data_IF_367523408056
#
_entry.id   IF_367523408056
#
_cell.length_a   1.000
_cell.length_b   1.000
_cell.length_c   1.000
_cell.angle_alpha   90.00
_cell.angle_beta   90.00
_cell.angle_gamma   90.00
#
_symmetry.space_group_name_H-M   'P 1'
#
loop_
_entity.id
_entity.type
_entity.pdbx_description
1 polymer ?
#
# COMPACT_ATOMS: atom_id res chain seq x y z
N UNK A 1 12.11 17.75 3.22
CA UNK A 1 12.57 16.67 2.50
C UNK A 1 11.56 15.65 2.01
N UNK A 2 10.76 15.49 0.87
CA UNK A 2 9.48 14.50 0.64
C UNK A 2 9.21 14.13 -0.76
N UNK A 3 10.59 14.46 -1.75
CA UNK A 3 10.40 13.46 -2.21
C UNK A 3 11.62 12.14 -2.73
N UNK A 4 11.25 11.37 -3.00
CA UNK A 4 12.23 10.18 -2.83
C UNK A 4 13.21 9.81 -3.72
N UNK A 5 13.76 10.91 -4.95
CA UNK A 5 14.49 10.00 -5.83
C UNK A 5 15.65 11.58 -5.93
N UNK A 6 15.12 12.86 -5.40
CA UNK A 6 15.39 13.74 -5.61
C UNK A 6 15.60 15.24 -4.91
N UNK A 7 16.58 15.94 -4.56
CA UNK A 7 16.28 17.09 -3.61
C UNK A 7 15.60 18.07 -3.94
N UNK A 8 15.22 18.38 -2.47
CA UNK A 8 14.45 19.90 -3.11
C UNK A 8 13.42 20.36 -3.42
N UNK A 9 12.34 19.05 -3.97
CA UNK A 9 11.35 18.93 -4.31
C UNK A 9 9.91 18.60 -3.58
N UNK A 10 10.21 19.01 -2.28
CA UNK A 10 8.80 18.87 -1.45
C UNK A 10 7.90 19.77 -1.89
N UNK A 11 6.81 19.41 -1.69
CA UNK A 11 5.66 20.27 -1.27
C UNK A 11 4.79 19.97 -0.25
N UNK A 12 4.97 21.44 0.93
CA UNK A 12 4.70 21.47 1.56
C UNK A 12 3.04 21.00 2.06
N UNK A 13 2.35 20.33 2.84
CA UNK A 13 0.99 19.60 2.76
C UNK A 13 0.74 18.20 2.76
N UNK A 14 2.01 18.10 1.34
CA UNK A 14 2.38 17.07 0.88
C UNK A 14 3.20 15.72 1.22
N UNK A 15 3.49 15.58 2.75
CA UNK A 15 4.70 15.09 3.55
C UNK A 15 4.77 13.66 3.04
N UNK A 16 3.77 12.98 2.89
CA UNK A 16 2.84 11.55 2.44
C UNK A 16 3.58 10.71 0.64
N UNK A 17 3.30 12.05 0.24
CA UNK A 17 3.32 11.84 -1.30
C UNK A 17 4.64 10.95 -1.62
N UNK A 18 5.79 10.83 -0.99
CA UNK A 18 6.34 9.96 -1.10
C UNK A 18 5.95 8.48 -1.57
N UNK A 19 5.03 8.27 -0.44
CA UNK A 19 4.69 6.55 -0.78
C UNK A 19 4.07 6.33 -2.68
N UNK A 20 3.55 7.48 -3.17
CA UNK A 20 2.86 7.42 -4.50
C UNK A 20 4.44 6.85 -5.30
N UNK A 21 5.20 8.02 -5.26
CA UNK A 21 6.49 7.36 -5.80
C UNK A 21 6.76 5.94 -5.51
N UNK A 22 7.29 5.40 -4.88
CA UNK A 22 7.52 4.40 -4.26
C UNK A 22 6.26 3.22 -5.06
N UNK A 23 5.04 3.38 -4.75
CA UNK A 23 3.85 2.92 -5.41
C UNK A 23 4.34 2.57 -7.24
N UNK A 24 4.57 4.03 -7.29
CA UNK A 24 4.89 4.08 -8.43
C UNK A 24 6.07 3.08 -9.58
N UNK A 25 6.96 3.11 -9.00
CA UNK A 25 8.43 2.47 -9.19
C UNK A 25 8.40 0.81 -9.13
N UNK A 26 7.07 0.42 -8.02
CA UNK A 26 7.02 -0.66 -7.89
C UNK A 26 6.21 -1.50 -8.75
N UNK A 27 5.06 -0.30 -9.69
CA UNK A 27 4.23 -0.90 -10.83
C UNK A 27 5.42 -1.37 -12.01
N UNK A 28 6.22 -0.53 -12.10
CA UNK A 28 7.12 0.07 -13.07
C UNK A 28 7.95 -1.24 -13.33
N UNK A 29 8.82 -1.71 -11.81
CA UNK A 29 9.60 -2.77 -11.81
C UNK A 29 8.79 -4.32 -11.87
N UNK A 30 7.18 -4.07 -11.76
CA UNK A 30 6.57 -5.49 -10.95
C UNK A 30 6.61 -6.56 -13.07
N UNK A 31 6.62 -5.91 -13.86
CA UNK A 31 6.60 -6.35 -15.04
C UNK A 31 8.04 -7.31 -15.20
N UNK A 32 8.63 -6.57 -14.91
CA UNK A 32 10.42 -7.30 -15.54
C UNK A 32 9.95 -8.27 -13.87
N UNK A 33 9.48 -8.08 -12.58
CA UNK A 33 9.71 -9.39 -11.78
C UNK A 33 8.84 -10.35 -12.19
N UNK A 34 8.10 -10.82 -12.58
CA UNK A 34 7.17 -11.32 -13.35
C UNK A 34 7.72 -11.83 -14.47
N UNK A 35 8.63 -10.99 -15.63
CA UNK A 35 9.20 -11.86 -16.38
C UNK A 35 10.89 -12.81 -15.92
N UNK A 36 10.98 -12.20 -14.66
CA UNK A 36 12.31 -13.15 -13.59
C UNK A 36 11.54 -14.37 -13.69
N UNK A 37 10.22 -14.13 -13.09
CA UNK A 37 9.77 -15.56 -12.36
C UNK A 37 9.44 -16.53 -13.34
N UNK A 38 9.03 -16.27 -14.74
CA UNK A 38 8.79 -17.07 -15.20
C UNK A 38 9.08 -18.49 -15.70
N UNK A 39 10.69 -18.39 -15.57
CA UNK A 39 12.22 -19.53 -15.93
C UNK A 39 11.32 -20.28 -14.29
N UNK A 40 11.04 -19.75 -13.29
CA UNK A 40 11.17 -20.83 -12.07
C UNK A 40 9.73 -21.26 -12.30
N UNK A 41 8.80 -20.50 -12.68
CA UNK A 41 7.50 -21.34 -12.79
C UNK A 41 7.47 -22.20 -13.70
N UNK A 42 8.56 -22.54 -14.93
CA UNK A 42 8.43 -23.43 -15.80
C UNK A 42 9.03 -24.62 -15.42
N UNK A 43 9.63 -24.39 -14.47
CA UNK A 43 10.87 -25.56 -13.69
C UNK A 43 9.73 -26.04 -12.78
N UNK A 44 9.05 -25.58 -11.87
CA UNK A 44 8.11 -25.94 -11.10
C UNK A 44 7.54 -24.20 -10.37
N UNK A 45 5.81 -25.32 -10.65
CA UNK A 45 4.84 -24.25 -10.30
C UNK A 45 5.29 -23.40 -8.92
N UNK A 46 5.53 -24.68 -8.00
CA UNK A 46 5.41 -24.15 -6.32
C UNK A 46 7.06 -22.87 -6.36
N UNK A 47 7.97 -22.97 -7.11
CA UNK A 47 9.34 -21.90 -6.91
C UNK A 47 8.93 -20.39 -6.87
N UNK A 48 7.92 -19.76 -7.83
CA UNK A 48 7.52 -18.54 -7.60
C UNK A 48 7.11 -18.11 -6.00
N UNK A 49 6.30 -19.44 -4.91
CA UNK A 49 5.54 -18.78 -4.09
C UNK A 49 7.07 -19.16 -3.50
N UNK A 50 8.59 -19.95 -3.57
CA UNK A 50 9.31 -20.47 -2.14
C UNK A 50 10.33 -19.21 -2.33
N UNK A 51 10.76 -18.77 -4.02
CA UNK A 51 11.03 -16.90 -4.05
C UNK A 51 10.91 -16.07 -3.41
N UNK A 52 9.34 -15.68 -3.22
CA UNK A 52 8.94 -14.87 -2.95
C UNK A 52 8.86 -14.30 -1.21
N UNK A 53 8.90 -15.62 -0.72
CA UNK A 53 8.58 -15.97 0.97
C UNK A 53 9.76 -15.88 1.04
N UNK A 54 11.02 -16.29 0.64
CA UNK A 54 12.55 -16.11 0.88
C UNK A 54 13.08 -14.08 0.58
N UNK A 55 12.65 -13.80 -0.30
CA UNK A 55 12.55 -12.37 -0.46
C UNK A 55 12.18 -11.80 0.63
N UNK A 56 11.06 -11.98 0.82
CA UNK A 56 9.81 -11.14 2.52
C UNK A 56 11.04 -11.83 3.26
N UNK A 57 11.48 -12.94 4.41
CA UNK A 57 11.92 -12.88 4.98
C UNK A 57 13.61 -12.46 5.00
N UNK A 58 14.27 -12.18 3.33
CA UNK A 58 15.28 -11.92 3.24
C UNK A 58 15.06 -10.29 3.60
N UNK A 59 14.00 -9.45 2.72
CA UNK A 59 13.73 -8.19 3.02
C UNK A 59 13.39 -7.82 4.53
N UNK A 60 12.81 -8.53 5.38
CA UNK A 60 12.65 -7.90 6.48
C UNK A 60 14.33 -7.92 7.35
N UNK A 61 14.71 -9.25 7.40
CA UNK A 61 16.45 -9.14 8.04
C UNK A 61 17.24 -8.15 7.26
N UNK A 62 16.77 -7.63 6.22
CA UNK A 62 17.71 -6.48 5.26
C UNK A 62 17.03 -4.97 5.88
N UNK A 63 15.85 -5.10 6.10
CA UNK A 63 15.03 -3.72 6.89
C UNK A 63 15.88 -3.54 8.31
N UNK A 64 16.34 -4.84 9.25
CA UNK A 64 16.69 -4.40 10.68
C UNK A 64 18.42 -4.21 10.47
N UNK A 65 19.20 -4.31 9.37
CA UNK A 65 20.66 -4.54 8.92
C UNK A 65 21.06 -3.24 8.58
N UNK A 66 20.12 -2.77 7.56
CA UNK A 66 20.20 -1.18 7.11
C UNK A 66 20.27 -0.17 8.11
N UNK A 67 19.06 0.06 8.96
CA UNK A 67 18.93 0.69 9.80
C UNK A 67 18.29 2.24 9.51
N UNK A 68 17.63 2.69 10.43
CA UNK A 68 16.60 3.93 9.74
C UNK A 68 17.60 4.93 9.46
N UNK A 69 18.20 5.56 9.14
CA UNK A 69 19.46 6.53 8.52
C UNK A 69 19.45 7.19 7.67
N UNK A 70 20.06 8.48 7.53
CA UNK A 70 20.28 9.27 6.53
C UNK A 70 21.36 8.89 5.85
N UNK A 71 21.52 8.53 4.39
CA UNK A 71 22.89 8.23 4.08
C UNK A 71 23.01 10.18 3.07
N UNK A 72 24.07 10.72 3.60
CA UNK A 72 24.59 12.15 4.04
C UNK A 72 23.16 12.84 4.42
N UNK A 73 23.25 13.85 2.95
CA UNK A 73 22.04 14.98 3.50
C UNK A 73 21.00 14.48 2.25
N UNK A 74 20.70 13.27 1.84
CA UNK A 74 19.57 13.07 0.81
C UNK A 74 18.03 12.40 1.42
N UNK A 75 17.39 12.29 0.59
CA UNK A 75 15.71 11.91 1.37
C UNK A 75 16.16 10.44 2.07
N UNK A 76 15.58 10.34 3.18
CA UNK A 76 15.10 9.23 3.80
C UNK A 76 15.09 7.62 3.18
N UNK A 77 16.46 7.12 3.39
CA UNK A 77 16.00 6.05 2.36
C UNK A 77 15.07 5.00 2.50
N UNK A 78 14.35 4.83 4.21
CA UNK A 78 13.53 3.94 4.21
C UNK A 78 12.13 4.21 3.67
N UNK A 79 12.49 4.69 2.40
CA UNK A 79 11.05 5.33 1.52
C UNK A 79 11.29 5.13 0.44
N UNK A 80 12.41 4.87 0.12
CA UNK A 80 12.68 3.96 -1.39
C UNK A 80 12.27 2.51 -1.54
N UNK A 81 12.14 1.67 -2.66
CA UNK A 81 11.20 0.93 -2.94
C UNK A 81 12.49 -0.79 -2.34
N UNK A 82 13.45 -0.49 -2.64
CA UNK A 82 13.87 -1.56 -1.73
C UNK A 82 13.58 -1.81 -0.20
N UNK A 83 13.61 -0.30 0.25
CA UNK A 83 13.52 -0.45 2.42
C UNK A 83 11.91 -1.02 1.99
N UNK A 84 11.22 -1.13 1.22
CA UNK A 84 9.60 -1.17 1.05
C UNK A 84 9.20 -1.97 0.77
N UNK A 85 10.27 -2.75 -0.49
CA UNK A 85 9.79 -4.16 -1.20
C UNK A 85 8.80 -5.28 -0.34
N UNK A 86 9.61 -5.35 0.96
CA UNK A 86 8.93 -6.66 1.33
C UNK A 86 7.46 -6.47 1.55
N UNK A 87 6.95 -5.15 1.85
CA UNK A 87 5.37 -5.13 2.00
C UNK A 87 4.81 -5.47 0.64
N UNK A 88 5.08 -4.85 -0.44
CA UNK A 88 4.73 -5.73 -1.84
C UNK A 88 4.84 -6.79 -2.49
N UNK A 89 5.93 -7.63 -1.46
CA UNK A 89 6.09 -8.47 -1.77
C UNK A 89 5.20 -9.54 -1.34
N UNK A 90 4.63 -9.11 0.30
CA UNK A 90 3.30 -9.76 0.97
C UNK A 90 2.34 -9.88 -0.05
N UNK A 91 1.97 -8.87 -0.99
CA UNK A 91 1.16 -8.38 -1.81
C UNK A 91 1.38 -9.49 -3.01
N UNK A 92 2.14 -9.41 -3.21
CA UNK A 92 2.68 -10.51 -4.72
C UNK A 92 2.52 -12.64 -3.83
N UNK A 93 2.94 -12.45 -2.25
CA UNK A 93 2.36 -13.85 -1.87
C UNK A 93 1.21 -14.54 -1.43
N UNK A 94 0.31 -13.29 -1.36
CA UNK A 94 -1.51 -13.04 -1.24
C UNK A 94 -1.52 -13.84 -3.09
N UNK A 95 -0.89 -12.85 -3.86
CA UNK A 95 -1.52 -12.66 -5.11
C UNK A 95 -1.34 -14.62 -6.13
N UNK A 96 -0.23 -14.99 -5.43
CA UNK A 96 0.43 -16.28 -5.81
C UNK A 96 -0.37 -17.15 -4.81
N UNK A 97 -0.43 -16.84 -3.80
CA UNK A 97 -1.81 -18.31 -3.21
C UNK A 97 -3.10 -18.10 -3.33
N UNK A 98 -3.75 -17.07 -3.78
CA UNK A 98 -5.21 -17.24 -4.97
C UNK A 98 -4.78 -17.99 -6.30
N UNK A 99 -3.79 -17.70 -6.77
CA UNK A 99 -3.35 -18.02 -8.19
C UNK A 99 -3.62 -20.16 -7.93
N UNK A 100 -2.79 -20.25 -6.77
CA UNK A 100 -2.29 -21.53 -6.32
C UNK A 100 -3.06 -22.05 -5.01
N UNK A 101 -4.30 -22.60 -5.13
CA UNK A 101 -5.01 -22.84 -4.09
C UNK A 101 -4.20 -23.99 -3.09
N UNK A 102 -3.61 -24.92 -3.83
CA UNK A 102 -3.31 -26.40 -3.05
C UNK A 102 -1.84 -26.17 -2.98
N UNK A 103 -1.27 -25.01 -3.12
CA UNK A 103 0.53 -25.16 -2.75
C UNK A 103 0.33 -24.61 -1.12
N UNK A 104 1.14 -25.30 -0.53
CA UNK A 104 1.82 -25.09 1.27
C UNK A 104 1.10 -24.09 1.80
N UNK A 105 1.97 -23.24 1.10
CA UNK A 105 1.53 -21.96 2.01
C UNK A 105 0.29 -21.39 1.67
N UNK A 106 -0.26 -21.45 0.43
CA UNK A 106 -1.75 -20.89 0.34
C UNK A 106 -2.74 -21.80 1.39
N UNK A 107 -2.83 -23.30 1.63
CA UNK A 107 -3.16 -24.04 2.38
C UNK A 107 -2.91 -23.78 3.88
N UNK A 108 -1.90 -23.16 4.05
CA UNK A 108 -1.81 -22.15 5.42
C UNK A 108 -2.22 -20.92 5.54
N UNK A 109 -1.91 -20.45 4.72
CA UNK A 109 -3.10 -18.84 4.62
C UNK A 109 -4.09 -18.78 4.94
N UNK A 110 -4.93 -20.11 3.79
CA UNK A 110 -6.37 -20.70 3.81
C UNK A 110 -6.76 -20.62 5.62
N UNK A 111 -6.00 -21.38 6.13
CA UNK A 111 -6.45 -22.32 7.43
C UNK A 111 -6.60 -21.01 8.43
N UNK A 112 -5.33 -19.53 8.36
CA UNK A 112 -5.66 -18.93 8.95
C UNK A 112 -6.71 -18.06 8.98
N UNK A 113 -7.01 -17.95 7.79
CA UNK A 113 -8.20 -17.25 7.05
C UNK A 113 -9.58 -17.34 7.21
N UNK A 114 -9.46 -19.06 7.98
CA UNK A 114 -10.78 -19.61 9.14
C UNK A 114 -11.24 -18.94 10.13
N UNK A 115 -9.92 -18.13 10.42
CA UNK A 115 -10.04 -17.21 11.78
C UNK A 115 -10.19 -16.33 12.07
N UNK A 116 -10.78 -15.20 11.10
CA UNK A 116 -11.06 -13.79 11.34
C UNK A 116 -11.43 -12.78 12.38
N UNK A 117 -11.55 -13.61 14.04
CA UNK A 117 -11.19 -12.93 15.06
C UNK A 117 -9.94 -13.04 15.37
N UNK A 118 -9.35 -13.97 15.44
CA UNK A 118 -7.72 -14.29 15.33
C UNK A 118 -6.96 -13.18 14.72
N UNK A 119 -6.75 -13.25 12.99
CA UNK A 119 -6.56 -12.14 12.30
C UNK A 119 -6.54 -10.62 12.62
N UNK A 120 -7.58 -10.26 12.73
CA UNK A 120 -8.43 -9.10 13.02
C UNK A 120 -7.68 -8.54 14.63
N UNK A 121 -7.91 -9.46 15.66
CA UNK A 121 -7.19 -9.03 16.63
C UNK A 121 -5.41 -8.72 17.14
N UNK A 122 -4.84 -10.25 15.84
CA UNK A 122 -3.69 -9.76 15.98
C UNK A 122 -3.33 -8.58 15.46
N UNK A 123 -4.04 -7.73 13.86
CA UNK A 123 -4.05 -7.12 13.54
C UNK A 123 -4.10 -5.74 14.10
N UNK A 124 -5.44 -5.66 14.87
CA UNK A 124 -5.35 -4.63 16.41
C UNK A 124 -4.14 -4.30 16.95
N UNK A 125 -3.76 -5.71 17.58
CA UNK A 125 -2.87 -5.42 18.74
C UNK A 125 -1.51 -5.60 17.80
N UNK A 126 -0.97 -5.55 16.55
CA UNK A 126 0.12 -5.13 16.18
C UNK A 126 0.20 -3.92 15.98
N UNK A 127 -1.42 -2.92 15.14
CA UNK A 127 -1.40 -1.42 15.04
C UNK A 127 -1.05 -0.94 15.98
N UNK A 128 -2.15 -1.35 17.75
CA UNK A 128 -2.03 -0.74 18.80
C UNK A 128 -0.30 -0.79 19.09
N UNK A 129 0.58 -1.74 18.96
CA UNK A 129 2.04 -2.00 19.23
C UNK A 129 2.86 -0.73 18.74
N UNK A 130 2.37 -0.38 16.87
CA UNK A 130 2.82 0.70 15.85
C UNK A 130 2.38 1.84 16.86
N UNK A 131 2.03 2.22 17.43
CA UNK A 131 1.00 3.57 17.72
C UNK A 131 2.47 3.50 19.67
N UNK A 132 3.01 2.70 20.01
CA UNK A 132 3.68 2.79 21.40
C UNK A 132 5.41 3.06 20.79
N UNK A 133 6.24 3.30 21.77
CA UNK A 133 7.86 3.78 21.31
C UNK A 133 8.50 2.51 20.97
N UNK A 134 8.23 1.61 21.39
CA UNK A 134 8.48 0.27 21.17
C UNK A 134 8.49 -0.03 19.45
N UNK A 135 8.06 1.12 18.28
CA UNK A 135 8.21 1.07 17.00
C UNK A 135 8.93 2.20 16.87
N UNK A 136 9.54 2.53 18.04
CA UNK A 136 10.26 3.90 17.39
C UNK A 136 10.13 5.62 17.77
N UNK A 137 10.26 6.25 17.18
CA UNK A 137 9.82 7.74 17.62
C UNK A 137 8.38 7.41 17.11
N UNK A 138 7.06 8.38 17.78
CA UNK A 138 5.89 8.43 17.01
C UNK A 138 6.18 9.68 16.21
N UNK A 139 6.84 10.91 16.45
CA UNK A 139 7.30 11.79 15.62
C UNK A 139 7.48 11.53 14.50
N UNK A 140 6.86 13.02 13.26
CA UNK A 140 7.30 12.55 12.10
C UNK A 140 8.75 12.49 11.60
N UNK A 141 9.57 12.62 12.51
CA UNK A 141 11.23 12.73 12.86
C UNK A 141 11.89 10.93 11.75
N UNK A 142 12.93 11.36 11.62
CA UNK A 142 13.94 9.76 11.33
C UNK A 142 13.83 8.76 12.22
N UNK A 143 13.55 7.60 11.81
CA UNK A 143 13.51 6.08 12.59
C UNK A 143 15.16 6.64 13.74
N UNK A 144 14.68 6.51 14.92
CA UNK A 144 16.16 6.65 15.52
C UNK A 144 16.80 5.49 16.17
N UNK A 145 16.51 4.11 16.27
CA UNK A 145 17.10 2.81 16.06
C UNK A 145 17.43 1.85 14.57
N UNK A 146 18.37 1.26 15.12
CA UNK A 146 18.56 0.41 13.82
C UNK A 146 17.72 -0.44 13.78
N UNK A 147 17.20 -1.40 14.78
CA UNK A 147 15.97 -2.13 14.99
C UNK A 147 14.17 -0.83 14.32
N UNK A 148 14.24 0.01 14.84
CA UNK A 148 12.82 0.53 15.10
C UNK A 148 12.18 0.23 13.58
N UNK A 149 13.30 0.33 12.45
CA UNK A 149 12.45 0.35 10.65
C UNK A 149 12.08 -1.39 10.72
N UNK A 150 12.94 -2.23 11.29
CA UNK A 150 12.46 -3.45 11.16
C UNK A 150 11.30 -3.56 12.14
N UNK A 151 10.66 -3.16 13.13
CA UNK A 151 10.02 -2.98 13.71
C UNK A 151 9.07 -2.67 13.40
N UNK A 152 8.60 -1.02 12.27
CA UNK A 152 7.66 -0.87 11.82
C UNK A 152 7.28 -1.50 10.56
N UNK A 153 8.47 -2.31 9.97
CA UNK A 153 8.26 -2.97 8.75
C UNK A 153 7.28 -4.23 9.01
N UNK A 154 7.66 -5.17 10.33
CA UNK A 154 6.84 -6.21 10.62
C UNK A 154 5.43 -5.95 10.98
N UNK A 155 5.87 -5.09 12.20
CA UNK A 155 4.18 -4.63 12.30
C UNK A 155 3.09 -3.90 11.27
N UNK A 156 3.74 -3.75 10.09
CA UNK A 156 2.98 -3.13 9.20
C UNK A 156 2.62 -4.50 7.97
N UNK A 157 3.18 -5.22 8.16
CA UNK A 157 3.19 -6.70 7.50
C UNK A 157 1.92 -7.10 8.62
N UNK A 158 2.10 -7.51 9.69
CA UNK A 158 1.06 -8.16 10.10
C UNK A 158 -0.08 -7.37 10.34
N UNK A 159 -0.09 -6.09 10.60
CA UNK A 159 -1.29 -5.26 10.10
C UNK A 159 -1.89 -5.62 8.58
N UNK A 160 -1.19 -5.70 7.18
CA UNK A 160 -1.55 -5.61 6.44
C UNK A 160 -2.32 -7.51 6.07
N UNK A 161 -1.26 -7.99 6.63
CA UNK A 161 -1.69 -9.66 6.42
C UNK A 161 -2.96 -9.74 7.42
N UNK A 162 -3.41 -9.19 8.36
CA UNK A 162 -4.17 -10.18 9.49
C UNK A 162 -5.69 -9.07 8.94
N UNK A 163 -5.24 -8.03 8.29
CA UNK A 163 -6.66 -7.20 7.55
C UNK A 163 -6.89 -8.03 6.40
N UNK A 164 -5.92 -8.56 5.14
CA UNK A 164 -6.46 -9.02 3.92
C UNK A 164 -6.77 -10.39 4.07
N UNK A 165 -5.77 -11.55 4.63
CA UNK A 165 -6.03 -12.94 5.20
C UNK A 165 -7.43 -13.37 5.11
N UNK A 166 -8.59 -12.55 6.38
CA UNK A 166 -9.87 -12.83 6.66
C UNK A 166 -10.57 -12.29 5.80
N UNK A 167 -10.41 -11.13 4.75
CA UNK A 167 -11.21 -10.66 3.83
C UNK A 167 -11.59 -11.47 2.22
N UNK A 168 -10.20 -12.00 2.03
CA UNK A 168 -9.55 -13.22 0.76
C UNK A 168 -10.03 -14.40 0.97
N UNK A 169 -9.91 -15.45 2.05
CA UNK A 169 -10.08 -16.59 2.59
C UNK A 169 -11.31 -16.85 3.60
N UNK A 170 -11.72 -15.95 4.47
CA UNK A 170 -13.19 -16.56 5.50
C UNK A 170 -14.43 -16.43 4.53
N UNK A 171 -14.80 -17.36 5.16
CA UNK A 171 -16.55 -17.68 4.68
C UNK A 171 -16.80 -16.24 5.33
N UNK A 172 -18.51 -15.45 4.29
CA UNK A 172 -19.13 -14.71 4.70
C UNK A 172 -19.32 -14.20 5.98
N UNK A 173 -18.35 -12.67 6.18
CA UNK A 173 -18.64 -12.84 7.96
C UNK A 173 -18.91 -11.17 8.29
N UNK A 174 -19.18 -10.71 9.22
CA UNK A 174 -19.23 -9.10 9.67
C UNK A 174 -17.90 -7.94 8.90
N UNK A 175 -16.86 -8.33 9.41
CA UNK A 175 -16.17 -7.95 8.81
C UNK A 175 -16.09 -7.80 6.94
N UNK A 176 -16.31 -8.72 6.27
CA UNK A 176 -16.09 -9.10 4.83
C UNK A 176 -17.56 -7.87 4.66
N UNK A 177 -18.78 -7.88 5.40
CA UNK A 177 -20.19 -7.53 5.27
C UNK A 177 -20.10 -5.89 4.98
N UNK A 178 -19.07 -5.47 6.59
CA UNK A 178 -18.81 -4.32 6.38
C UNK A 178 -17.89 -3.33 5.02
N UNK A 179 -17.13 -4.65 4.92
CA UNK A 179 -16.03 -3.89 3.96
C UNK A 179 -16.62 -4.03 2.30
N UNK A 180 -17.60 -4.87 2.42
CA UNK A 180 -18.07 -4.90 1.42
C UNK A 180 -19.58 -4.09 1.02
N UNK A 181 -19.97 -3.73 1.91
CA UNK A 181 -21.01 -2.46 2.34
C UNK A 181 -21.33 -0.92 0.91
N UNK A 182 -21.79 -0.35 0.17
CA UNK A 182 -21.52 0.66 -0.60
C UNK A 182 -20.96 1.60 0.03
N UNK A 183 -20.85 1.72 1.05
CA UNK A 183 -20.49 3.22 1.76
C UNK A 183 -18.65 2.87 1.62
N UNK A 184 -18.90 1.60 2.30
CA UNK A 184 -16.97 1.03 2.58
C UNK A 184 -16.56 1.15 0.64
N UNK A 185 -17.15 0.68 0.08
CA UNK A 185 -16.60 0.67 -1.48
C UNK A 185 -16.81 1.80 -2.26
N UNK A 186 -17.40 3.16 -1.92
CA UNK A 186 -17.58 4.33 -1.48
C UNK A 186 -16.32 4.92 -1.72
N UNK A 187 -15.83 5.05 -0.03
CA UNK A 187 -14.51 5.24 0.28
C UNK A 187 -13.37 4.74 -0.20
N UNK A 188 -13.91 3.34 -0.42
CA UNK A 188 -12.22 3.11 -1.40
C UNK A 188 -12.10 4.12 -2.71
N UNK A 189 -13.52 4.34 -3.39
CA UNK A 189 -13.18 5.09 -4.20
C UNK A 189 -12.41 6.40 -4.01
N UNK A 190 -12.75 6.86 -3.14
CA UNK A 190 -12.59 8.60 -2.79
C UNK A 190 -10.93 8.00 -2.14
N UNK A 191 -10.45 7.46 -1.60
CA UNK A 191 -9.07 6.70 -1.07
C UNK A 191 -7.96 7.39 -1.04
N UNK A 192 -7.31 7.58 -2.72
CA UNK A 192 -6.94 8.64 -3.24
C UNK A 192 -6.57 9.86 -2.74
N UNK A 193 -8.10 10.47 -3.17
CA UNK A 193 -8.19 12.01 -2.55
C UNK A 193 -7.82 12.49 -1.15
N UNK A 194 -8.48 11.32 -0.25
CA UNK A 194 -8.16 11.23 1.25
C UNK A 194 -6.87 11.80 1.45
N UNK A 195 -5.97 10.50 0.92
CA UNK A 195 -4.50 10.04 1.01
C UNK A 195 -4.19 11.37 0.35
N UNK A 196 -4.53 12.32 -0.49
CA UNK A 196 -3.96 13.60 -0.90
C UNK A 196 -3.78 14.61 0.09
N UNK A 197 -5.30 14.90 0.22
CA UNK A 197 -5.68 16.00 0.70
C UNK A 197 -5.25 16.15 2.38
N UNK A 198 -5.52 15.01 2.54
CA UNK A 198 -5.68 15.09 4.67
C UNK A 198 -4.43 15.91 5.19
N UNK A 199 -3.46 15.53 5.00
CA UNK A 199 -2.20 16.42 5.71
C UNK A 199 -2.11 17.77 5.79
N UNK A 200 -2.19 18.40 4.13
CA UNK A 200 -2.95 19.74 3.57
C UNK A 200 -3.70 20.44 4.34
N UNK A 201 -5.17 19.66 4.18
CA UNK A 201 -6.22 19.76 5.48
C UNK A 201 -5.60 20.49 6.63
N UNK A 202 -5.21 19.07 7.48
CA UNK A 202 -4.54 19.11 9.16
C UNK A 202 -3.46 20.44 9.16
N UNK A 203 -2.40 20.36 8.16
CA UNK A 203 -1.47 21.38 8.32
C UNK A 203 -2.41 23.51 8.04
N UNK A 204 -3.20 23.37 7.29
CA UNK A 204 -3.96 24.26 7.29
C UNK A 204 -4.76 24.82 8.79
N UNK A 205 -5.35 23.83 9.09
CA UNK A 205 -6.59 23.83 10.34
C UNK A 205 -5.58 24.22 11.52
N UNK A 206 -3.81 23.43 11.43
CA UNK A 206 -2.73 24.14 12.42
C UNK A 206 -2.13 25.84 12.19
N UNK A 207 -2.51 25.96 11.35
CA UNK A 207 -2.00 27.44 10.79
C UNK A 207 -3.23 28.16 11.15
N UNK A 208 -4.64 27.80 11.08
CA UNK A 208 -5.71 29.15 11.23
C UNK A 208 -5.61 28.89 13.13
N UNK A 209 -5.51 27.59 13.42
CA UNK A 209 -6.17 27.65 15.42
C UNK A 209 -4.74 27.98 15.79
N UNK A 210 -4.06 28.35 15.45
CA UNK A 210 -2.41 28.52 15.98
C UNK A 210 -1.95 27.55 17.21
N UNK A 211 -2.87 26.34 17.11
CA UNK A 211 -2.17 25.55 18.15
C UNK A 211 -1.28 24.58 17.67
N UNK A 212 -0.16 24.35 18.41
CA UNK A 212 1.33 23.71 18.20
C UNK A 212 0.79 22.23 17.76
N UNK A 213 1.67 21.76 16.58
CA UNK A 213 1.65 20.38 16.28
C UNK A 213 1.81 19.93 17.61
N UNK A 214 0.43 18.37 17.75
CA UNK A 214 0.77 17.81 18.60
C UNK A 214 0.15 18.75 20.19
N UNK A 215 0.27 19.59 20.13
CA UNK A 215 -0.30 20.21 21.64
C UNK A 215 -1.72 20.08 22.24
N UNK A 216 -2.37 19.00 21.88
CA UNK A 216 -3.86 19.08 22.30
C UNK A 216 -4.91 19.36 20.85
N UNK A 217 -5.95 19.05 21.15
CA UNK A 217 -7.42 18.84 20.74
C UNK A 217 -7.32 18.50 19.42
N UNK A 218 -7.52 17.03 20.18
CA UNK A 218 -7.24 15.75 18.49
C UNK A 218 -8.90 15.88 17.99
N UNK A 219 -9.59 15.64 19.38
CA UNK A 219 -11.18 15.56 18.63
C UNK A 219 -11.44 16.61 17.98
N UNK A 220 -11.83 18.04 18.43
CA UNK A 220 -11.99 18.87 17.55
C UNK A 220 -11.23 19.12 15.85
N UNK A 221 -9.98 18.52 16.19
CA UNK A 221 -9.02 18.67 14.90
C UNK A 221 -9.86 17.61 13.88
N UNK A 222 -9.74 16.38 14.45
CA UNK A 222 -10.80 15.35 13.52
C UNK A 222 -12.32 15.39 13.40
N UNK A 223 -12.81 16.04 14.31
CA UNK A 223 -14.09 16.66 13.88
C UNK A 223 -14.29 17.25 12.91
N UNK A 224 -13.50 18.27 12.67
CA UNK A 224 -13.47 19.23 11.14
C UNK A 224 -12.68 18.63 10.15
N UNK A 225 -11.58 18.15 10.44
CA UNK A 225 -10.55 17.80 9.68
C UNK A 225 -10.70 16.49 8.66
N UNK A 226 -11.30 15.94 9.54
CA UNK A 226 -11.65 14.44 8.71
C UNK A 226 -12.85 14.79 7.81
N UNK A 227 -14.05 15.41 8.05
CA UNK A 227 -15.17 15.84 7.34
C UNK A 227 -14.52 16.70 5.97
N UNK A 228 -13.61 17.72 6.27
CA UNK A 228 -12.89 18.55 5.08
C UNK A 228 -12.35 17.62 4.33
N UNK A 229 -11.58 16.96 4.81
CA UNK A 229 -10.85 16.13 3.76
C UNK A 229 -11.24 14.98 2.88
N UNK A 230 -12.43 14.72 3.88
CA UNK A 230 -13.03 13.80 2.92
C UNK A 230 -14.65 14.63 1.34
N UNK A 231 -14.40 15.57 2.01
CA UNK A 231 -14.87 16.34 1.58
C UNK A 231 -14.12 16.83 0.25
N UNK A 232 -12.93 17.59 0.25
CA UNK A 232 -12.29 17.93 -0.85
C UNK A 232 -11.50 15.90 -1.39
N UNK A 233 -11.82 15.02 -1.30
CA UNK A 233 -11.66 14.42 -1.92
C UNK A 233 -12.43 13.70 -2.91
N UNK A 234 -13.53 13.82 -2.29
CA UNK A 234 -14.76 13.76 -2.93
C UNK A 234 -15.05 14.61 -4.43
N UNK A 235 -14.55 15.66 -3.95
CA UNK A 235 -14.82 17.06 -5.01
C UNK A 235 -13.05 16.36 -5.70
N UNK A 236 -12.16 15.90 -5.73
CA UNK A 236 -11.32 16.08 -6.55
C UNK A 236 -11.28 14.62 -7.14
N UNK A 237 -12.30 13.45 -6.18
CA UNK A 237 -12.10 11.88 -7.48
C UNK A 237 -13.53 12.61 -8.61
N UNK A 238 -14.32 13.31 -7.95
CA UNK A 238 -15.68 13.57 -9.37
C UNK A 238 -15.60 14.45 -10.34
N UNK A 239 -14.25 15.47 -10.25
CA UNK A 239 -13.94 16.53 -10.52
C UNK A 239 -12.58 16.44 -11.80
N UNK A 240 -11.98 15.55 -11.06
CA UNK A 240 -10.63 14.93 -11.63
C UNK A 240 -10.39 13.35 -12.10
N UNK A 241 -10.36 13.02 -11.14
CA UNK A 241 -9.80 11.21 -11.26
C UNK A 241 -11.14 10.53 -12.09
N UNK A 242 -11.82 10.72 -11.66
CA UNK A 242 -13.27 9.76 -12.72
C UNK A 242 -13.20 10.33 -13.64
N UNK A 243 -13.41 11.66 -14.32
CA UNK A 243 -13.10 11.97 -15.40
C UNK A 243 -12.15 11.66 -16.53
N UNK A 244 -10.68 11.42 -15.56
CA UNK A 244 -9.52 11.05 -16.14
C UNK A 244 -9.41 9.21 -16.59
N UNK A 245 -9.95 9.08 -15.93
CA UNK A 245 -10.16 7.16 -15.63
C UNK A 245 -11.33 6.91 -16.79
N UNK A 246 -12.05 7.37 -16.59
CA UNK A 246 -13.33 7.16 -18.09
C UNK A 246 -12.78 7.40 -19.13
N UNK A 247 -11.66 8.68 -19.77
CA UNK A 247 -10.89 9.12 -20.55
C UNK A 247 -9.68 7.76 -20.93
N UNK A 248 -9.05 7.68 -20.36
CA UNK A 248 -8.15 6.37 -20.62
C UNK A 248 -8.94 5.26 -20.43
N UNK A 249 -10.04 4.83 -20.34
CA UNK A 249 -10.52 3.68 -20.38
C UNK A 249 -11.59 3.47 -21.87
N UNK A 250 -12.16 4.55 -22.34
CA UNK A 250 -12.74 4.94 -23.04
C UNK A 250 -11.12 4.68 -24.53
N UNK A 251 -9.71 5.30 -24.58
CA UNK A 251 -8.79 5.22 -25.26
C UNK A 251 -7.91 3.62 -25.23
N UNK A 252 -8.13 2.86 -24.11
CA UNK A 252 -7.53 1.51 -24.38
C UNK A 252 -8.64 0.38 -24.80
N UNK A 253 -9.88 0.55 -24.64
CA UNK A 253 -10.78 0.21 -25.51
C UNK A 253 -11.13 0.46 -26.75
N UNK A 254 -10.77 1.60 -27.19
CA UNK A 254 -10.50 1.84 -29.23
C UNK A 254 -9.19 1.25 -29.50
N UNK A 255 -7.89 1.16 -28.56
CA UNK A 255 -6.65 0.69 -29.14
C UNK A 255 -7.09 -0.92 -29.21
N UNK A 256 -7.59 -1.28 -28.57
CA UNK A 256 -8.21 -3.14 -28.48
C UNK A 256 -8.61 -3.31 -30.04
N UNK A 257 -10.14 -2.45 -29.79
CA UNK A 257 -10.97 -2.70 -31.04
C UNK A 257 -10.01 -2.41 -32.51
N UNK A 258 -9.25 -1.60 -32.26
CA UNK A 258 -8.54 -1.43 -33.70
C UNK A 258 -7.40 -2.49 -34.13
N UNK A 259 -6.49 -3.05 -32.44
CA UNK A 259 -5.75 -3.98 -32.84
C UNK A 259 -6.58 -5.69 -32.94
N UNK A 260 -7.64 -6.18 -32.93
CA UNK A 260 -8.70 -7.15 -33.20
C UNK A 260 -8.87 -6.93 -34.61
N UNK A 261 -9.51 -5.29 -35.20
CA UNK A 261 -9.86 -5.47 -36.48
C UNK A 261 -8.56 -5.82 -37.37
N UNK A 262 -7.37 -5.25 -36.67
CA UNK A 262 -6.05 -5.39 -37.72
C UNK A 262 -5.78 -7.20 -38.20
N UNK A 263 -5.90 -7.74 -36.89
CA UNK A 263 -5.85 -8.99 -36.37
C UNK A 263 -6.58 -9.96 -37.20
N UNK A 264 -7.74 -9.58 -37.38
CA UNK A 264 -8.80 -10.46 -38.32
C UNK A 264 -8.36 -10.07 -39.88
N UNK A 265 -8.00 -8.75 -39.96
CA UNK A 265 -7.95 -8.61 -41.51
C UNK A 265 -7.02 -9.28 -42.22
N UNK A 266 -5.32 -9.80 -41.39
CA UNK A 266 -4.50 -10.50 -41.84
C UNK A 266 -4.89 -12.09 -41.48
N UNK A 267 -5.81 -12.37 -41.02
CA UNK A 267 -5.95 -13.34 -40.86
C UNK A 267 -7.18 -14.14 -42.12
N UNK A 268 -7.23 -12.95 -42.40
CA UNK A 268 -8.58 -13.17 -43.72
C UNK A 268 -7.44 -13.03 -45.49
N UNK A 269 -6.74 -12.64 -45.27
CA UNK A 269 -5.58 -12.57 -46.34
C UNK A 269 -4.79 -13.29 -46.35
N UNK A 270 -4.82 -14.38 -45.50
CA UNK A 270 -3.72 -15.45 -45.80
C UNK A 270 -4.99 -17.21 -46.34
#
# INVERSE_FOLDING_TARGET
ATQVYVADLGIPGFTQSWSIATELAFYAVLPLIVLALRPARRRDLALPMKILVVLAVVGVIASGVIGGGVIGSEPLYERWLPARLTNFVLGMILAEALARPDDRVSLWISRLGASPGACLGLAASAYLLATTPIAGALTLGGVGGEFDHAVKMVLSCVVALGLMVPLLWSEPNTFRTVLTHPASRWLGKVSYGVFLWHLAVFEGLYAVSGLALFAGGMLPLLAVGVPLSLLLAALSYSLVEEPASRWVARRLRRGREEQESASRSRATAR
#
